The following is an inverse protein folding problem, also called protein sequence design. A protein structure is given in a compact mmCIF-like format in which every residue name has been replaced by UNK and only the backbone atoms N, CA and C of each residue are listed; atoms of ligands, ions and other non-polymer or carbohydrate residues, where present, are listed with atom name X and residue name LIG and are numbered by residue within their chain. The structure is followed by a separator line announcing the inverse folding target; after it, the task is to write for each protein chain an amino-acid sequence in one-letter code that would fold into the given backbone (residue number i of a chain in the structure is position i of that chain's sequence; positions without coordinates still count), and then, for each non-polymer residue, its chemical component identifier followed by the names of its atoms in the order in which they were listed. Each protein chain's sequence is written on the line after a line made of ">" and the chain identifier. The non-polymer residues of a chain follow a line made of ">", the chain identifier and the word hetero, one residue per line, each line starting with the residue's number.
data_IF_782740261382
#
_entry.id   IF_782740261382
#
_cell.length_a   1.000
_cell.length_b   1.000
_cell.length_c   1.000
_cell.angle_alpha   90.00
_cell.angle_beta   90.00
_cell.angle_gamma   90.00
#
_symmetry.space_group_name_H-M   'P 1'
#
loop_
_entity.id
_entity.type
_entity.pdbx_description
1 polymer ?
#
# COMPACT_ATOMS: atom_id res chain seq x y z
N UNK A 1 7.35 -1.03 3.25
CA UNK A 1 8.25 -1.84 4.18
C UNK A 1 7.56 -1.41 5.36
N UNK A 2 8.55 -2.47 6.56
CA UNK A 2 8.29 -2.95 7.74
C UNK A 2 9.05 -1.50 8.52
N UNK A 3 10.04 -1.46 8.18
CA UNK A 3 10.76 -0.43 8.40
C UNK A 3 11.33 0.89 7.52
N UNK A 4 11.28 1.81 7.66
CA UNK A 4 11.66 3.20 6.41
C UNK A 4 12.73 3.16 6.83
N UNK A 5 13.84 3.16 7.86
CA UNK A 5 15.10 3.64 7.89
C UNK A 5 15.72 2.95 8.09
N UNK A 6 15.40 1.41 8.28
CA UNK A 6 16.45 0.22 8.04
C UNK A 6 16.58 -0.19 6.29
N UNK A 7 15.33 0.18 5.84
CA UNK A 7 14.64 -0.54 4.39
C UNK A 7 14.52 -1.67 4.26
N UNK A 8 13.88 -2.40 5.99
CA UNK A 8 13.66 -3.58 6.21
C UNK A 8 12.29 -3.82 5.00
N UNK A 9 11.88 -4.63 4.32
CA UNK A 9 10.53 -5.31 3.26
C UNK A 9 10.05 -6.19 4.48
N UNK A 10 8.78 -6.56 4.10
CA UNK A 10 7.82 -6.76 4.89
C UNK A 10 7.99 -8.53 3.99
N UNK A 11 7.66 -9.34 5.17
CA UNK A 11 7.60 -10.60 5.14
C UNK A 11 6.91 -11.14 4.09
N UNK A 12 7.69 -11.82 3.03
CA UNK A 12 6.96 -12.29 1.63
C UNK A 12 5.32 -13.10 2.16
N UNK A 13 5.49 -13.75 2.80
CA UNK A 13 4.22 -14.79 3.86
C UNK A 13 3.06 -13.57 3.85
N UNK A 14 3.58 -12.43 4.12
CA UNK A 14 2.16 -11.26 4.53
C UNK A 14 1.27 -10.99 3.19
N UNK A 15 2.36 -11.32 2.59
CA UNK A 15 1.81 -11.13 1.32
C UNK A 15 0.80 -9.37 1.05
N UNK A 16 1.44 -8.59 1.10
CA UNK A 16 1.02 -7.21 1.46
C UNK A 16 0.65 -6.75 -0.29
N UNK A 17 1.34 -7.04 -0.94
CA UNK A 17 1.01 -6.18 -2.91
C UNK A 17 -0.30 -7.13 -2.65
N UNK A 18 -0.79 -7.78 -2.27
CA UNK A 18 -2.41 -8.52 -3.00
C UNK A 18 -3.32 -8.23 -1.65
N UNK A 19 -3.13 -8.03 -0.65
CA UNK A 19 -3.58 -6.63 0.47
C UNK A 19 -4.02 -5.96 0.12
N UNK A 20 -3.54 -4.54 -0.86
CA UNK A 20 -3.16 -3.31 -1.18
C UNK A 20 -4.47 -3.45 -2.14
N UNK A 21 -3.98 -4.97 -3.38
CA UNK A 21 -4.79 -5.05 -4.46
C UNK A 21 -6.14 -5.10 -4.01
N UNK A 22 -6.75 -5.99 -3.09
CA UNK A 22 -7.97 -6.02 -2.80
C UNK A 22 -8.49 -4.90 -1.98
N UNK A 23 -7.69 -4.49 -1.29
CA UNK A 23 -8.33 -2.79 -0.76
C UNK A 23 -8.48 -1.92 -1.32
N UNK A 24 -7.66 -1.80 -2.61
CA UNK A 24 -7.72 -0.99 -3.70
C UNK A 24 -8.95 -0.81 -4.75
N UNK A 25 -9.39 -2.29 -4.88
CA UNK A 25 -10.69 -2.40 -5.41
C UNK A 25 -11.84 -2.09 -5.25
N UNK A 26 -11.54 -2.48 -3.67
CA UNK A 26 -12.93 -2.18 -2.77
C UNK A 26 -13.01 -0.31 -2.59
N UNK A 27 -11.71 0.05 -2.98
CA UNK A 27 -12.07 1.90 -2.73
C UNK A 27 -12.12 2.24 -3.91
N UNK A 28 -12.60 1.47 -5.17
CA UNK A 28 -13.04 1.82 -6.26
C UNK A 28 -11.61 2.60 -7.01
N UNK A 29 -10.60 2.05 -6.73
CA UNK A 29 -9.06 2.41 -7.52
C UNK A 29 -8.23 1.30 -8.26
N UNK A 30 -8.32 1.25 -9.18
CA UNK A 30 -7.27 -0.09 -9.86
C UNK A 30 -6.33 0.71 -10.63
N UNK A 31 -4.82 -0.20 -9.43
CA UNK A 31 -3.27 0.17 -10.13
C UNK A 31 -2.61 -1.20 -9.45
N UNK A 32 -1.69 -1.43 -10.57
CA UNK A 32 -0.51 -2.65 -10.56
C UNK A 32 0.23 -2.50 -8.57
N UNK A 33 0.19 -3.35 -7.99
CA UNK A 33 1.37 -3.25 -6.84
C UNK A 33 2.37 -4.09 -7.02
N UNK A 34 3.43 -4.16 -7.27
CA UNK A 34 4.71 -4.81 -7.63
C UNK A 34 5.27 -5.62 -6.51
N UNK A 35 5.35 -6.65 -6.02
CA UNK A 35 5.99 -7.06 -5.09
C UNK A 35 7.19 -6.88 -4.10
N UNK A 36 8.74 -5.88 -4.86
CA UNK A 36 8.95 -4.81 -4.74
C UNK A 36 8.63 -3.49 -3.90
N UNK A 37 7.10 -3.48 -3.63
CA UNK A 37 6.78 -2.60 -2.86
C UNK A 37 6.26 -1.15 -3.71
N UNK A 38 6.31 -1.47 -4.93
CA UNK A 38 6.03 -0.04 -6.13
C UNK A 38 4.24 -0.37 -5.99
N UNK A 39 3.89 1.52 -6.18
CA UNK A 39 2.38 1.28 -7.14
C UNK A 39 2.95 1.67 -8.55
N UNK A 40 2.08 0.92 -9.32
CA UNK A 40 2.00 1.35 -10.49
C UNK A 40 0.49 2.52 -10.93
N UNK A 41 0.68 3.03 -11.59
CA UNK A 41 -0.09 3.96 -11.61
C UNK A 41 -0.12 4.40 -13.29
N UNK A 42 -1.44 4.05 -14.42
CA UNK A 42 -1.36 4.56 -15.52
C UNK A 42 -2.63 4.75 -15.93
N UNK A 43 -3.20 6.02 -15.70
CA UNK A 43 -4.23 6.93 -15.90
C UNK A 43 -4.11 7.05 -17.48
N UNK A 44 -5.54 7.31 -17.69
CA UNK A 44 -5.55 7.94 -19.37
C UNK A 44 -5.44 9.23 -19.23
N UNK A 45 -4.71 9.44 -20.43
CA UNK A 45 -4.25 11.09 -20.69
C UNK A 45 -4.97 11.80 -20.91
N UNK A 46 -6.48 11.55 -20.32
CA UNK A 46 -7.95 12.48 -20.60
C UNK A 46 -7.83 13.17 -19.25
N UNK A 47 -7.16 12.32 -18.23
CA UNK A 47 -7.76 12.85 -17.02
C UNK A 47 -7.72 14.36 -16.78
N UNK A 48 -8.26 14.39 -15.91
CA UNK A 48 -8.70 15.92 -15.94
C UNK A 48 -7.93 16.21 -13.65
N UNK A 49 -7.81 17.41 -13.45
CA UNK A 49 -7.56 17.79 -12.08
C UNK A 49 -8.04 16.85 -11.20
N UNK A 50 -9.52 17.56 -11.00
CA UNK A 50 -10.53 16.59 -10.17
C UNK A 50 -10.44 15.09 -9.81
N UNK A 51 -10.44 14.64 -11.41
CA UNK A 51 -10.21 13.24 -11.45
C UNK A 51 -9.12 12.43 -10.55
N UNK A 52 -7.99 13.13 -10.83
CA UNK A 52 -6.66 13.15 -10.30
C UNK A 52 -6.87 13.11 -8.68
N UNK A 53 -7.30 14.32 -7.97
CA UNK A 53 -7.85 14.39 -7.00
C UNK A 53 -8.66 12.78 -5.96
N UNK A 54 -9.87 12.90 -6.60
CA UNK A 54 -10.41 11.36 -6.34
C UNK A 54 -9.52 10.30 -6.38
N UNK A 55 -8.67 9.77 -7.18
CA UNK A 55 -7.36 9.28 -7.68
C UNK A 55 -6.66 8.66 -6.16
N UNK A 56 -6.02 10.09 -5.50
CA UNK A 56 -5.26 10.23 -4.47
C UNK A 56 -6.00 10.39 -3.21
N UNK A 57 -7.37 10.52 -3.16
CA UNK A 57 -8.18 10.37 -2.14
C UNK A 57 -8.23 8.62 -2.16
N UNK A 58 -8.71 8.16 -2.97
CA UNK A 58 -9.10 6.57 -2.48
C UNK A 58 -7.62 5.90 -2.42
N UNK A 59 -6.66 6.41 -3.54
CA UNK A 59 -5.08 5.48 -2.86
C UNK A 59 -5.24 5.78 -1.60
N UNK A 60 -5.54 6.79 -0.53
CA UNK A 60 -4.76 7.35 0.25
C UNK A 60 -5.57 6.27 1.26
N UNK A 61 -7.20 5.97 1.16
CA UNK A 61 -8.04 5.19 1.71
C UNK A 61 -7.86 4.29 1.94
N UNK A 62 -6.99 3.14 0.66
CA UNK A 62 -6.92 2.21 0.79
C UNK A 62 -5.07 1.68 1.71
N UNK A 63 -4.05 3.04 1.59
CA UNK A 63 -3.39 2.22 2.51
C UNK A 63 -3.47 2.33 3.46
N UNK A 64 -3.94 3.24 4.09
CA UNK A 64 -4.81 3.74 5.26
C UNK A 64 -5.61 2.12 5.65
N UNK A 65 -6.64 1.62 5.51
CA UNK A 65 -7.16 0.50 5.55
C UNK A 65 -6.12 -0.60 5.23
N UNK A 66 -5.13 -0.78 4.62
CA UNK A 66 -4.20 -1.55 4.51
C UNK A 66 -3.04 -1.15 6.14
N UNK A 67 -2.95 0.02 6.58
CA UNK A 67 -2.30 0.26 7.68
C UNK A 67 -2.87 -0.26 8.95
N UNK A 68 -4.73 -0.30 8.79
CA UNK A 68 -5.16 -0.90 9.67
C UNK A 68 -4.76 -2.57 10.11
N UNK A 69 -4.84 -2.87 9.14
CA UNK A 69 -4.74 -4.82 8.97
C UNK A 69 -3.86 -4.84 9.86
N UNK A 70 -4.55 -6.07 11.27
CA UNK A 70 -3.82 -6.73 12.39
C UNK A 70 -2.86 -7.56 11.92
N UNK A 71 -2.21 -8.05 10.70
CA UNK A 71 -1.26 -8.43 10.25
C UNK A 71 -0.48 -7.76 10.15
N UNK A 72 -0.55 -6.27 9.17
CA UNK A 72 0.61 -5.38 8.84
C UNK A 72 1.07 -4.20 10.20
N UNK A 73 0.09 -3.89 10.92
CA UNK A 73 0.41 -3.68 12.31
C UNK A 73 1.35 -4.43 13.64
N UNK A 74 1.05 -5.76 13.27
CA UNK A 74 2.17 -6.58 14.12
C UNK A 74 3.39 -6.88 13.35
N UNK A 75 3.97 -6.74 12.02
CA UNK A 75 4.49 -6.70 11.36
C UNK A 75 5.70 -5.66 11.14
N UNK A 76 4.94 -4.47 11.28
CA UNK A 76 5.41 -3.18 11.54
C UNK A 76 5.95 -3.18 13.33
N UNK A 77 5.14 -3.59 13.96
CA UNK A 77 5.74 -3.42 16.02
C UNK A 77 6.93 -4.74 15.49
N UNK A 78 6.86 -6.12 15.24
CA UNK A 78 7.61 -6.87 14.96
C UNK A 78 9.40 -6.23 14.53
N UNK A 79 9.24 -5.30 13.61
CA UNK A 79 10.34 -4.42 13.23
C UNK A 79 11.05 -3.52 13.92
N UNK A 80 10.03 -2.77 14.48
CA UNK A 80 10.57 -1.77 15.68
C UNK A 80 11.31 -2.44 16.68
N UNK A 81 10.91 -3.88 16.99
CA UNK A 81 10.97 -4.06 18.27
C UNK A 81 12.25 -5.07 18.04
N UNK A 82 13.16 -4.98 17.03
CA UNK A 82 14.62 -5.33 16.42
C UNK A 82 15.74 -4.83 17.23
N UNK A 83 16.38 -5.13 18.15
CA UNK A 83 17.42 -4.23 18.31
C UNK A 83 18.51 -4.07 16.37
N UNK A 84 18.99 -3.09 16.92
CA UNK A 84 19.93 -2.62 15.34
C UNK A 84 20.88 -3.60 14.95
#
# INVERSE_FOLDING_TARGET
>A
MSDKARKTRFDAALNVPDRIAAAAYANGVVFRAFGDGVLGFAPALSFTAGEFDLLFERVRKTLDDVLADAGVQRALDAAHAQPA
#
